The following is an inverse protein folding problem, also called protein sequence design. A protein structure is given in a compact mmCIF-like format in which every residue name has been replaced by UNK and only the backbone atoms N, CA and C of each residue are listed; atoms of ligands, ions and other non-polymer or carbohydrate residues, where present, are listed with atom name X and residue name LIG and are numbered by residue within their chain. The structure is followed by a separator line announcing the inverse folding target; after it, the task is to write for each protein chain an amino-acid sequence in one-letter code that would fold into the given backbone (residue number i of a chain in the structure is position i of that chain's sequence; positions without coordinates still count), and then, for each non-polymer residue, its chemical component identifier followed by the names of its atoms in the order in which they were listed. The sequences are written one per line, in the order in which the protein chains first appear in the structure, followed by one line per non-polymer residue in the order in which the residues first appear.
data_IF_860696309646
#
_entry.id   IF_860696309646
#
_cell.length_a   1.000
_cell.length_b   1.000
_cell.length_c   1.000
_cell.angle_alpha   90.00
_cell.angle_beta   90.00
_cell.angle_gamma   90.00
#
_symmetry.space_group_name_H-M   'P 1'
#
loop_
_entity.id
_entity.type
_entity.pdbx_description
1 polymer ?
#
# COMPACT_ATOMS: atom_id res chain seq x y z
N UNK A 1 3.21 -20.48 7.44
CA UNK A 1 4.73 -19.30 7.28
C UNK A 1 6.24 -20.33 7.37
N UNK A 2 6.50 -20.77 6.15
CA UNK A 2 7.86 -22.00 6.05
C UNK A 2 9.32 -20.92 6.73
N UNK A 3 9.56 -21.31 7.65
CA UNK A 3 10.75 -20.60 7.71
C UNK A 3 11.88 -20.33 6.40
N UNK A 4 12.45 -19.39 6.62
CA UNK A 4 13.53 -19.24 5.69
C UNK A 4 14.85 -20.41 5.44
N UNK A 5 14.55 -21.19 6.86
CA UNK A 5 15.51 -22.52 7.33
C UNK A 5 14.85 -23.33 6.44
N UNK A 6 13.67 -24.36 6.31
CA UNK A 6 13.09 -25.07 5.56
C UNK A 6 13.10 -24.66 3.52
N UNK A 7 13.24 -23.28 3.38
CA UNK A 7 13.78 -22.81 1.91
C UNK A 7 14.86 -23.83 1.71
N UNK A 8 16.04 -22.95 2.37
CA UNK A 8 17.35 -23.33 2.33
C UNK A 8 17.49 -24.91 2.28
N UNK A 9 16.80 -25.30 3.46
CA UNK A 9 16.85 -27.43 3.60
C UNK A 9 16.11 -27.60 2.27
N UNK A 10 15.61 -27.32 1.68
CA UNK A 10 14.73 -28.02 0.75
C UNK A 10 16.02 -27.72 -1.03
N UNK A 11 16.53 -26.47 -0.68
CA UNK A 11 17.19 -26.19 -1.67
C UNK A 11 18.60 -26.94 -2.13
N UNK A 12 18.98 -27.11 -1.00
CA UNK A 12 20.61 -28.28 -0.18
C UNK A 12 19.94 -29.89 -0.67
N UNK A 13 18.62 -30.34 -0.17
CA UNK A 13 18.14 -31.89 -0.62
C UNK A 13 18.06 -31.84 -1.86
N UNK A 14 17.73 -30.77 -2.72
CA UNK A 14 17.80 -30.54 -4.43
C UNK A 14 19.40 -30.68 -5.03
N UNK A 15 20.20 -29.92 -4.46
CA UNK A 15 21.68 -29.53 -4.59
C UNK A 15 22.21 -30.95 -4.33
N UNK A 16 21.41 -31.75 -3.03
CA UNK A 16 22.27 -33.11 -2.74
C UNK A 16 21.83 -34.11 -4.03
N UNK A 17 20.36 -34.17 -4.60
CA UNK A 17 19.82 -35.06 -4.83
C UNK A 17 20.37 -35.46 -6.44
N UNK A 18 20.69 -33.84 -7.11
CA UNK A 18 21.57 -33.67 -8.17
C UNK A 18 23.19 -33.53 -8.22
N UNK A 19 24.12 -33.75 -7.45
CA UNK A 19 24.98 -34.15 -7.15
C UNK A 19 25.51 -35.66 -7.02
N UNK A 20 24.23 -36.57 -6.52
CA UNK A 20 24.70 -37.75 -6.78
C UNK A 20 24.24 -38.55 -8.02
N UNK A 21 24.29 -37.91 -8.69
CA UNK A 21 23.68 -38.52 -10.18
C UNK A 21 24.91 -38.58 -10.82
N UNK A 22 26.31 -37.72 -10.26
CA UNK A 22 27.42 -37.47 -11.18
C UNK A 22 28.83 -38.55 -10.77
N UNK A 23 28.44 -39.14 -9.76
CA UNK A 23 29.20 -39.73 -9.40
C UNK A 23 29.10 -40.98 -8.41
N UNK A 24 30.02 -42.65 -9.14
CA UNK A 24 29.56 -43.58 -8.44
C UNK A 24 29.97 -44.60 -9.55
N UNK A 25 31.10 -44.95 -9.85
CA UNK A 25 31.63 -46.05 -10.29
C UNK A 25 33.03 -46.62 -9.90
N UNK A 26 32.89 -47.29 -8.77
CA UNK A 26 33.94 -47.99 -8.21
C UNK A 26 33.75 -49.02 -7.08
N UNK A 27 33.66 -50.59 -7.58
CA UNK A 27 33.64 -51.37 -7.00
C UNK A 27 33.90 -52.19 -5.28
N UNK A 28 33.85 -52.23 -4.54
CA UNK A 28 34.09 -53.42 -3.39
C UNK A 28 33.06 -53.32 -2.75
N UNK A 29 32.73 -54.71 -2.54
CA UNK A 29 32.59 -55.85 -1.91
C UNK A 29 32.28 -55.15 -0.21
N UNK A 30 31.19 -55.82 0.67
CA UNK A 30 30.95 -56.67 1.49
C UNK A 30 29.25 -56.51 1.82
N UNK A 31 28.55 -57.63 2.26
CA UNK A 31 27.36 -57.98 2.74
C UNK A 31 26.30 -56.91 3.28
N UNK A 32 24.99 -57.05 3.27
CA UNK A 32 23.95 -57.39 4.07
C UNK A 32 22.46 -56.96 3.26
N UNK A 33 21.98 -57.60 2.83
CA UNK A 33 20.49 -58.25 2.66
C UNK A 33 19.53 -56.12 2.53
N UNK A 34 19.26 -55.97 1.89
CA UNK A 34 17.47 -55.71 1.22
C UNK A 34 17.07 -56.59 -0.35
N UNK A 35 16.15 -57.00 -0.46
CA UNK A 35 15.79 -57.03 -1.98
C UNK A 35 15.53 -55.86 -3.33
N UNK A 36 16.18 -56.18 -4.17
CA UNK A 36 16.47 -55.49 -5.19
C UNK A 36 14.83 -55.48 -5.82
N UNK A 37 14.42 -54.45 -5.62
CA UNK A 37 12.88 -53.79 -6.39
C UNK A 37 13.44 -52.73 -7.61
N UNK A 38 12.89 -52.99 -8.17
CA UNK A 38 13.54 -53.15 -9.79
C UNK A 38 13.53 -51.60 -9.97
N UNK A 39 14.79 -50.49 -9.89
CA UNK A 39 15.31 -49.23 -9.95
C UNK A 39 14.80 -48.76 -11.09
N UNK A 40 14.57 -49.23 -12.20
CA UNK A 40 14.57 -48.66 -13.21
C UNK A 40 13.29 -47.82 -13.47
N UNK A 41 12.03 -48.40 -12.69
CA UNK A 41 10.55 -48.39 -12.66
C UNK A 41 10.39 -46.83 -12.11
N UNK A 42 11.48 -46.97 -10.67
CA UNK A 42 11.47 -45.63 -10.01
C UNK A 42 12.05 -44.70 -10.25
N UNK A 43 13.44 -44.41 -11.29
CA UNK A 43 13.78 -43.58 -11.94
C UNK A 43 12.37 -42.93 -13.08
N UNK A 44 12.06 -43.82 -13.94
CA UNK A 44 11.34 -43.33 -15.01
C UNK A 44 10.04 -42.56 -14.33
N UNK A 45 9.74 -42.80 -13.16
CA UNK A 45 8.74 -42.06 -12.40
C UNK A 45 8.92 -41.09 -12.07
N UNK A 46 10.46 -40.78 -11.32
CA UNK A 46 11.15 -39.96 -10.70
C UNK A 46 11.09 -38.53 -12.06
N UNK A 47 11.58 -38.66 -13.10
CA UNK A 47 11.90 -38.46 -14.57
C UNK A 47 10.55 -37.75 -15.03
N UNK A 48 9.48 -38.28 -14.90
CA UNK A 48 8.16 -38.22 -15.12
C UNK A 48 7.39 -36.89 -13.93
N UNK A 49 7.47 -36.97 -13.07
CA UNK A 49 7.24 -36.26 -11.74
C UNK A 49 7.98 -34.89 -11.63
N UNK A 50 9.52 -34.59 -12.65
CA UNK A 50 10.06 -33.74 -12.08
C UNK A 50 9.63 -32.86 -13.82
N UNK A 51 9.26 -33.57 -14.45
CA UNK A 51 9.16 -33.28 -16.05
C UNK A 51 7.45 -32.29 -15.97
N UNK A 52 6.69 -33.15 -15.60
CA UNK A 52 5.51 -32.17 -14.74
C UNK A 52 5.65 -31.30 -13.70
N UNK A 53 6.43 -31.16 -13.03
CA UNK A 53 6.96 -30.23 -12.87
C UNK A 53 7.00 -28.85 -13.04
N UNK A 54 8.28 -28.92 -14.10
CA UNK A 54 8.56 -28.16 -14.71
C UNK A 54 7.64 -27.29 -15.85
N UNK A 55 6.30 -28.26 -15.99
CA UNK A 55 5.73 -27.76 -17.34
C UNK A 55 4.64 -27.02 -16.66
N UNK A 56 4.26 -27.21 -15.01
CA UNK A 56 3.70 -26.65 -14.10
C UNK A 56 4.74 -25.29 -13.61
N UNK A 57 5.42 -24.93 -13.69
CA UNK A 57 6.21 -23.91 -13.19
C UNK A 57 6.35 -23.00 -14.68
N UNK A 58 6.36 -23.72 -15.79
CA UNK A 58 6.00 -23.03 -17.09
C UNK A 58 5.18 -22.48 -17.37
N UNK A 59 3.93 -23.06 -16.78
CA UNK A 59 2.27 -22.80 -17.07
C UNK A 59 2.11 -21.49 -15.76
N UNK A 60 2.64 -21.47 -14.51
CA UNK A 60 2.58 -20.69 -13.66
C UNK A 60 3.23 -19.16 -14.24
N UNK A 61 4.18 -19.27 -15.34
CA UNK A 61 5.40 -18.01 -15.14
C UNK A 61 4.75 -17.52 -16.71
N UNK A 62 3.81 -18.31 -17.59
CA UNK A 62 2.79 -17.80 -18.45
C UNK A 62 1.47 -17.17 -18.29
N UNK A 63 1.24 -17.68 -17.22
CA UNK A 63 0.02 -17.02 -16.59
C UNK A 63 0.43 -15.94 -15.82
N UNK A 64 1.19 -15.88 -14.92
CA UNK A 64 1.96 -14.39 -14.72
C UNK A 64 2.70 -13.11 -15.51
N UNK A 65 2.68 -13.33 -16.56
CA UNK A 65 3.19 -13.48 -17.68
C UNK A 65 1.56 -12.67 -18.65
N UNK A 66 0.89 -13.68 -18.45
CA UNK A 66 -0.83 -12.87 -19.15
C UNK A 66 -1.49 -12.18 -18.02
N UNK A 67 -1.56 -12.40 -16.89
CA UNK A 67 -1.82 -11.60 -15.65
C UNK A 67 -1.23 -10.02 -15.98
N UNK A 68 0.05 -10.06 -15.74
CA UNK A 68 0.90 -9.00 -16.21
C UNK A 68 0.47 -7.96 -17.05
N UNK A 69 0.15 -8.95 -18.59
CA UNK A 69 -0.42 -8.28 -19.63
C UNK A 69 -1.58 -8.03 -20.02
N UNK A 70 -2.33 -8.75 -19.34
CA UNK A 70 -3.93 -8.17 -19.04
C UNK A 70 -3.67 -6.70 -18.09
N UNK A 71 -3.25 -6.73 -17.13
CA UNK A 71 -3.19 -5.69 -16.50
C UNK A 71 -2.92 -4.03 -16.99
N UNK A 72 -1.90 -4.53 -17.80
CA UNK A 72 -1.27 -3.61 -18.82
C UNK A 72 -2.18 -3.25 -19.73
N UNK A 73 -3.21 -4.07 -20.29
CA UNK A 73 -3.96 -3.82 -21.40
C UNK A 73 -5.02 -3.11 -20.88
N UNK A 74 -5.07 -3.47 -19.35
CA UNK A 74 -6.23 -2.27 -18.77
C UNK A 74 -6.13 -1.05 -18.83
N UNK A 75 -4.66 -0.59 -18.07
CA UNK A 75 -4.08 0.48 -18.01
C UNK A 75 -4.37 1.31 -19.41
N UNK A 76 -3.49 0.91 -20.69
CA UNK A 76 -3.40 1.06 -21.54
C UNK A 76 -4.72 1.29 -22.37
N UNK A 77 -6.61 0.84 -21.95
CA UNK A 77 -7.54 0.80 -22.37
C UNK A 77 -8.28 1.56 -21.87
N UNK A 78 -8.55 2.55 -20.51
CA UNK A 78 -8.95 2.96 -19.54
C UNK A 78 -8.84 4.46 -19.28
N UNK A 79 -7.83 5.18 -19.93
CA UNK A 79 -7.59 6.41 -19.18
C UNK A 79 -6.65 7.28 -20.14
N UNK A 80 -7.91 8.14 -21.04
CA UNK A 80 -7.28 9.49 -21.88
C UNK A 80 -7.09 10.32 -20.38
N UNK A 81 -7.15 10.37 -19.51
CA UNK A 81 -7.37 11.06 -17.78
C UNK A 81 -6.49 9.82 -17.22
N UNK A 82 -5.28 10.37 -16.88
CA UNK A 82 -4.77 9.39 -15.73
C UNK A 82 -4.86 9.58 -13.97
N UNK A 83 -4.92 8.75 -13.49
CA UNK A 83 -5.44 9.25 -12.09
C UNK A 83 -3.91 10.10 -11.58
N UNK A 84 -4.24 10.86 -10.50
CA UNK A 84 -3.38 12.06 -10.07
C UNK A 84 -3.45 12.00 -8.77
N UNK A 85 -2.16 11.53 -8.44
CA UNK A 85 -1.42 11.22 -6.90
C UNK A 85 -1.48 12.66 -6.23
N UNK A 86 -2.47 12.96 -5.13
CA UNK A 86 -2.46 14.54 -4.32
C UNK A 86 -1.69 14.31 -3.27
N UNK A 87 -1.50 13.19 -3.12
CA UNK A 87 -0.57 12.82 -1.34
C UNK A 87 -0.27 11.87 -1.29
N UNK A 88 1.01 11.46 -1.01
CA UNK A 88 1.70 10.13 -0.72
C UNK A 88 3.05 10.23 0.46
N UNK A 89 2.19 9.12 1.03
CA UNK A 89 3.38 9.02 2.71
C UNK A 89 4.38 7.41 1.89
N UNK A 90 5.47 7.25 2.58
CA UNK A 90 6.26 5.89 2.12
C UNK A 90 7.19 5.85 2.50
N UNK A 91 7.98 6.83 3.55
CA UNK A 91 9.49 6.69 4.43
C UNK A 91 9.98 8.24 5.31
N UNK A 92 9.01 8.91 5.44
CA UNK A 92 9.01 9.99 6.51
C UNK A 92 10.44 10.93 6.16
N UNK A 93 11.18 10.53 4.39
CA UNK A 93 11.44 11.57 3.83
C UNK A 93 10.94 13.47 3.64
N UNK A 94 9.97 13.42 3.56
CA UNK A 94 9.23 14.86 3.77
C UNK A 94 8.48 15.19 5.25
N UNK A 95 9.31 16.58 5.76
CA UNK A 95 8.42 16.66 6.96
C UNK A 95 6.61 17.54 6.09
N UNK A 96 5.63 17.28 6.93
CA UNK A 96 4.49 17.43 6.54
C UNK A 96 3.80 18.34 7.74
N UNK A 97 4.59 18.66 9.06
CA UNK A 97 4.31 19.64 9.71
C UNK A 97 4.46 20.86 9.14
N UNK A 98 4.21 21.22 8.09
CA UNK A 98 3.97 22.67 7.68
C UNK A 98 2.78 24.09 7.99
N UNK A 99 3.03 24.73 7.11
CA UNK A 99 2.24 26.35 7.39
C UNK A 99 1.23 26.54 6.41
N UNK A 100 0.29 27.50 6.15
CA UNK A 100 -1.03 27.27 5.67
C UNK A 100 -0.48 27.55 4.24
N UNK A 101 0.78 28.54 3.68
CA UNK A 101 1.12 28.89 2.54
C UNK A 101 1.79 27.33 2.22
N UNK A 102 2.43 26.34 3.20
CA UNK A 102 3.46 25.32 1.65
C UNK A 102 2.18 24.08 1.88
N UNK A 103 0.85 24.39 2.66
CA UNK A 103 0.00 23.57 2.12
C UNK A 103 -0.96 23.78 0.87
N UNK A 104 -1.04 25.62 0.87
CA UNK A 104 -1.60 25.60 -0.18
C UNK A 104 -1.20 25.56 -1.70
N UNK A 105 0.33 25.66 -1.78
CA UNK A 105 0.95 25.64 -2.90
C UNK A 105 1.34 24.24 -2.69
N UNK A 106 1.48 23.22 -2.24
CA UNK A 106 2.05 21.92 -2.31
C UNK A 106 4.03 21.85 -2.13
N UNK A 107 3.95 20.48 -1.74
CA UNK A 107 5.69 20.59 -1.40
C UNK A 107 6.20 18.77 -1.59
N UNK A 108 6.85 18.65 -1.73
CA UNK A 108 7.77 17.86 -1.99
C UNK A 108 7.96 16.94 -3.06
N UNK A 109 8.18 15.64 -3.75
CA UNK A 109 8.74 15.24 -5.05
C UNK A 109 7.46 14.02 -5.46
N UNK A 110 7.49 14.32 -6.88
CA UNK A 110 6.46 13.05 -7.04
C UNK A 110 7.04 11.71 -7.50
N UNK A 111 8.74 11.92 -7.16
CA UNK A 111 9.01 10.20 -6.96
C UNK A 111 9.41 10.13 -5.36
N UNK A 112 8.94 10.64 -4.48
CA UNK A 112 8.99 10.20 -3.46
C UNK A 112 7.69 10.85 -2.51
N UNK A 113 7.60 11.34 -1.24
CA UNK A 113 6.24 11.83 -0.42
C UNK A 113 6.26 13.26 -0.95
N UNK A 114 4.93 13.73 -1.06
CA UNK A 114 4.69 14.50 -1.93
C UNK A 114 3.09 15.06 -0.99
N UNK A 115 3.08 16.36 -1.34
CA UNK A 115 1.44 16.74 -1.31
C UNK A 115 1.25 18.02 -2.37
N UNK A 116 0.49 17.81 -2.95
CA UNK A 116 -0.18 18.62 -4.53
C UNK A 116 -0.40 20.41 -4.27
N UNK A 117 -0.92 20.45 -3.12
CA UNK A 117 -0.95 21.76 -3.02
C UNK A 117 -2.73 21.90 -3.00
N UNK A 118 -3.34 22.53 -1.82
CA UNK A 118 -4.59 22.76 -1.82
C UNK A 118 -5.55 23.52 -3.14
N UNK A 119 -4.57 24.47 -3.65
CA UNK A 119 -5.03 25.35 -4.31
C UNK A 119 -4.95 24.54 -6.33
N UNK A 120 -4.52 23.66 -5.99
CA UNK A 120 -4.19 22.49 -7.47
C UNK A 120 -5.57 21.24 -6.97
N UNK A 121 -5.66 20.99 -6.30
CA UNK A 121 -6.60 20.07 -5.51
C UNK A 121 -8.20 20.69 -6.02
N UNK A 122 -8.22 22.01 -5.38
CA UNK A 122 -9.27 22.61 -5.46
C UNK A 122 -9.56 23.09 -7.22
N UNK A 123 -8.90 23.51 -7.39
CA UNK A 123 -8.85 23.83 -9.21
C UNK A 123 -9.50 22.13 -9.85
N UNK A 124 -8.76 21.24 -9.63
CA UNK A 124 -8.77 20.39 -10.50
C UNK A 124 -10.38 19.81 -10.20
N UNK A 125 -10.49 19.50 -8.67
CA UNK A 125 -12.00 19.51 -8.10
C UNK A 125 -12.87 20.22 -8.78
N UNK A 126 -12.84 21.31 -9.23
CA UNK A 126 -13.64 22.36 -9.65
C UNK A 126 -13.73 21.94 -11.53
N UNK A 127 -12.88 21.52 -11.94
CA UNK A 127 -12.77 21.96 -13.34
C UNK A 127 -13.82 20.43 -14.03
N UNK A 128 -13.55 19.34 -13.03
CA UNK A 128 -14.79 18.43 -13.45
C UNK A 128 -14.63 17.36 -12.13
N UNK A 129 -15.63 16.06 -12.47
CA UNK A 129 -16.09 15.16 -11.29
C UNK A 129 -14.85 14.40 -11.44
N UNK A 130 -14.44 14.44 -9.62
CA UNK A 130 -13.75 12.99 -9.80
C UNK A 130 -13.70 12.12 -8.04
N UNK A 131 -13.74 10.85 -8.27
CA UNK A 131 -13.34 10.17 -6.99
C UNK A 131 -12.19 10.29 -6.42
N UNK A 132 -12.25 9.94 -5.13
CA UNK A 132 -11.08 9.84 -4.03
C UNK A 132 -10.92 8.73 -3.68
N UNK A 133 -9.41 7.80 -4.51
CA UNK A 133 -8.92 6.63 -3.97
C UNK A 133 -8.11 6.98 -2.65
N UNK A 134 -7.79 6.50 -1.84
CA UNK A 134 -7.38 6.16 -0.64
C UNK A 134 -6.52 4.61 -0.44
N UNK A 135 -5.50 4.59 -0.64
CA UNK A 135 -4.90 3.01 -0.58
C UNK A 135 -3.69 3.27 0.61
N UNK A 136 -4.17 2.53 2.05
CA UNK A 136 -3.01 2.57 2.89
C UNK A 136 -2.51 0.88 3.27
N UNK A 137 -1.36 1.42 3.58
CA UNK A 137 -0.28 -0.36 4.41
C UNK A 137 0.03 -0.26 5.61
N UNK A 138 -0.28 -0.81 6.41
CA UNK A 138 0.55 -1.04 7.95
C UNK A 138 1.59 -1.79 7.91
N UNK A 139 2.88 -1.62 8.85
CA UNK A 139 4.12 -2.04 9.29
C UNK A 139 3.79 -3.60 8.95
N UNK A 140 2.77 -4.17 8.91
CA UNK A 140 2.52 -5.65 8.73
C UNK A 140 2.44 -5.87 7.35
N UNK A 141 1.90 -5.15 6.28
CA UNK A 141 2.22 -5.17 4.99
C UNK A 141 0.88 -5.29 4.74
N UNK A 142 -0.11 -5.11 5.41
CA UNK A 142 -1.86 -5.14 5.17
C UNK A 142 -2.29 -4.01 4.46
N UNK A 143 -2.66 -4.46 3.38
CA UNK A 143 -3.16 -3.19 2.56
C UNK A 143 -4.59 -2.63 2.55
N UNK A 144 -5.18 -1.80 3.05
CA UNK A 144 -6.99 -1.39 2.74
C UNK A 144 -7.28 0.02 1.81
N UNK A 145 -8.11 -0.06 0.86
CA UNK A 145 -8.54 0.74 0.63
C UNK A 145 -10.07 1.29 1.42
N UNK A 146 -9.97 2.76 0.65
CA UNK A 146 -10.92 3.75 1.23
C UNK A 146 -11.25 4.40 -0.66
N UNK A 147 -12.71 4.10 -0.86
CA UNK A 147 -13.43 4.85 -2.09
C UNK A 147 -14.12 5.75 -1.77
N UNK A 148 -14.32 6.93 -1.99
CA UNK A 148 -15.11 7.68 -2.08
C UNK A 148 -15.67 8.36 -3.71
N UNK A 149 -16.93 8.30 -4.28
CA UNK A 149 -17.28 8.09 -5.37
C UNK A 149 -17.97 9.69 -5.67
N UNK A 150 -17.45 10.34 -5.50
CA UNK A 150 -16.87 12.27 -5.37
C UNK A 150 -16.17 12.52 -4.31
N UNK A 151 -15.53 13.87 -4.88
CA UNK A 151 -14.45 14.23 -4.09
C UNK A 151 -14.40 15.72 -4.61
N UNK A 152 -14.40 16.81 -3.46
CA UNK A 152 -14.47 18.29 -4.03
C UNK A 152 -14.17 18.94 -2.97
N UNK A 153 -12.80 20.20 -2.95
CA UNK A 153 -12.44 21.09 -2.23
C UNK A 153 -12.73 22.66 -2.55
N UNK A 154 -13.07 22.82 -1.45
CA UNK A 154 -13.82 24.32 -1.54
C UNK A 154 -12.65 25.61 -2.22
N UNK A 155 -12.89 26.95 -2.25
CA UNK A 155 -11.66 27.95 -2.63
C UNK A 155 -10.90 28.47 -1.18
N UNK A 156 -9.58 28.75 -1.53
CA UNK A 156 -8.92 29.23 0.06
C UNK A 156 -9.50 30.41 0.14
N UNK A 157 -10.58 31.07 -0.30
CA UNK A 157 -11.57 32.18 0.85
C UNK A 157 -12.71 31.63 1.41
N UNK A 158 -12.62 30.50 1.27
CA UNK A 158 -13.76 29.49 1.82
C UNK A 158 -13.09 28.90 2.93
N UNK A 159 -11.66 28.64 3.16
CA UNK A 159 -10.57 28.15 3.84
C UNK A 159 -10.47 26.51 3.48
N UNK A 160 -10.62 26.25 1.79
CA UNK A 160 -10.15 24.84 1.09
C UNK A 160 -11.37 23.58 2.36
N UNK A 161 -12.53 24.56 2.52
CA UNK A 161 -13.40 22.86 3.18
C UNK A 161 -14.00 21.70 2.10
N UNK A 162 -13.64 20.75 2.92
CA UNK A 162 -14.03 19.74 2.37
C UNK A 162 -15.35 19.16 2.18
N UNK A 163 -15.80 19.71 0.97
CA UNK A 163 -17.25 20.12 0.44
C UNK A 163 -17.81 19.13 -0.21
N UNK A 164 -17.29 18.10 -0.95
CA UNK A 164 -18.50 16.85 -0.73
C UNK A 164 -17.20 15.57 -0.71
N UNK A 165 -18.44 14.65 -0.40
CA UNK A 165 -17.49 13.44 -0.36
C UNK A 165 -18.66 12.11 -0.71
N UNK A 166 -18.80 11.27 -2.09
CA UNK A 166 -19.89 10.71 -2.34
C UNK A 166 -20.10 9.42 -1.32
N UNK A 167 -20.35 8.69 -1.96
CA UNK A 167 -20.57 7.13 -1.41
C UNK A 167 -19.20 6.32 -1.17
N UNK A 168 -19.20 6.17 0.16
CA UNK A 168 -17.87 5.43 0.58
C UNK A 168 -18.18 3.78 0.19
N UNK A 169 -17.17 3.49 -0.02
CA UNK A 169 -16.70 2.06 -0.37
C UNK A 169 -15.39 1.57 -0.19
N UNK A 170 -15.35 0.01 0.10
CA UNK A 170 -13.65 -0.23 0.35
C UNK A 170 -13.73 -1.06 1.96
N UNK A 171 -12.43 -1.92 1.85
CA UNK A 171 -12.36 -2.36 3.25
C UNK A 171 -11.71 -1.93 4.68
N UNK A 172 -10.80 -0.79 4.16
CA UNK A 172 -10.49 0.39 5.08
C UNK A 172 -11.31 0.91 6.11
N UNK A 173 -12.93 0.60 6.43
CA UNK A 173 -13.65 1.48 7.33
C UNK A 173 -13.51 2.93 6.64
N UNK A 174 -14.45 3.98 7.18
CA UNK A 174 -14.80 5.32 6.41
C UNK A 174 -14.64 6.19 7.32
N UNK A 175 -13.07 6.48 7.57
CA UNK A 175 -12.47 7.62 8.22
C UNK A 175 -12.43 9.17 8.05
N UNK A 176 -13.13 9.58 6.89
CA UNK A 176 -13.00 10.74 6.55
C UNK A 176 -14.39 11.63 6.36
N UNK A 177 -15.71 11.00 6.57
CA UNK A 177 -16.85 11.06 6.33
C UNK A 177 -17.42 12.18 7.64
N UNK A 178 -16.14 11.92 8.69
CA UNK A 178 -16.06 12.29 9.90
C UNK A 178 -16.29 13.99 9.46
N UNK A 179 -14.71 14.00 8.67
CA UNK A 179 -14.50 15.67 8.38
C UNK A 179 -14.86 16.31 6.93
N UNK A 180 -16.04 15.92 6.53
CA UNK A 180 -17.00 16.50 5.60
C UNK A 180 -17.52 17.76 6.12
N UNK A 181 -17.81 18.72 5.11
CA UNK A 181 -17.72 20.13 5.42
C UNK A 181 -16.70 21.22 6.09
N UNK A 182 -15.98 20.31 6.81
CA UNK A 182 -14.96 21.11 7.83
C UNK A 182 -13.68 21.82 7.02
N UNK A 183 -13.43 22.75 7.42
CA UNK A 183 -12.16 23.63 6.86
C UNK A 183 -11.39 22.99 6.95
N UNK A 184 -9.94 23.43 6.29
CA UNK A 184 -8.96 22.83 6.77
C UNK A 184 -7.86 23.74 7.48
N UNK A 185 -7.17 22.78 8.52
CA UNK A 185 -6.32 23.47 9.56
C UNK A 185 -5.20 23.28 9.47
N UNK A 186 -3.88 24.56 10.01
CA UNK A 186 -2.62 24.26 10.08
C UNK A 186 -2.16 24.88 11.23
N UNK A 187 -0.78 24.64 11.71
CA UNK A 187 -0.55 25.07 12.61
C UNK A 187 -0.29 26.32 12.99
N UNK A 188 0.13 27.07 12.07
CA UNK A 188 -0.44 28.74 11.83
C UNK A 188 -1.54 28.91 11.40
N UNK A 189 -2.73 28.39 11.12
CA UNK A 189 -3.88 28.81 10.77
C UNK A 189 -4.92 27.63 11.36
N UNK A 190 -6.07 28.45 12.24
CA UNK A 190 -6.70 27.37 12.99
C UNK A 190 -8.10 27.78 12.45
N UNK A 191 -8.85 26.78 11.73
CA UNK A 191 -9.98 27.02 11.22
C UNK A 191 -10.78 25.34 11.73
N UNK A 192 -10.47 24.83 12.84
CA UNK A 192 -11.52 23.93 13.33
C UNK A 192 -12.52 24.09 14.24
N UNK A 193 -13.27 22.91 14.60
CA UNK A 193 -14.56 23.09 15.25
C UNK A 193 -13.92 22.64 16.91
N UNK A 194 -13.00 23.02 16.94
CA UNK A 194 -12.63 22.85 18.58
C UNK A 194 -11.80 23.54 19.52
N UNK A 195 -11.89 23.41 20.91
CA UNK A 195 -11.16 24.73 21.78
C UNK A 195 -9.79 24.82 21.37
N UNK A 196 -9.16 23.85 21.04
CA UNK A 196 -7.23 24.29 20.98
C UNK A 196 -7.16 24.16 19.23
N UNK A 197 -5.97 24.24 18.59
CA UNK A 197 -5.94 23.96 17.23
C UNK A 197 -5.61 22.80 17.09
N UNK A 198 -6.44 21.86 16.65
CA UNK A 198 -6.19 20.31 16.09
C UNK A 198 -4.37 20.17 15.65
N UNK A 199 -4.53 21.13 14.86
CA UNK A 199 -3.49 21.09 13.73
C UNK A 199 -2.03 20.74 14.75
N UNK A 200 -2.20 21.67 15.84
CA UNK A 200 -0.61 21.92 16.73
C UNK A 200 -0.69 20.71 17.51
N UNK A 201 -2.07 19.89 18.11
CA UNK A 201 -1.90 19.12 19.14
C UNK A 201 -1.60 17.80 18.77
N UNK A 202 -2.24 17.54 17.27
CA UNK A 202 -1.95 16.18 16.45
C UNK A 202 -0.99 16.38 15.19
N UNK A 203 -0.17 17.35 15.45
CA UNK A 203 1.03 17.50 14.73
C UNK A 203 0.72 17.55 13.21
N UNK A 204 -0.13 17.96 12.29
CA UNK A 204 -0.10 17.79 11.30
C UNK A 204 -0.99 18.91 10.54
N UNK A 205 -1.78 18.37 9.38
CA UNK A 205 -2.63 19.55 8.75
C UNK A 205 -4.17 19.07 8.40
N UNK A 206 -5.49 19.25 7.92
CA UNK A 206 -6.21 18.42 7.63
C UNK A 206 -7.83 19.35 7.63
N UNK A 207 -8.93 18.47 7.41
CA UNK A 207 -9.73 19.10 7.61
C UNK A 207 -10.78 18.60 9.23
N UNK A 208 -9.54 19.27 9.97
CA UNK A 208 -10.10 18.78 11.45
C UNK A 208 -11.47 19.30 11.90
N UNK A 209 -11.68 18.26 12.83
CA UNK A 209 -13.13 18.88 13.37
C UNK A 209 -12.81 18.86 15.19
N UNK A 210 -13.16 17.52 15.88
CA UNK A 210 -12.73 17.80 17.35
C UNK A 210 -12.67 16.58 17.70
N UNK A 211 -11.01 16.30 17.40
CA UNK A 211 -10.20 16.77 16.13
C UNK A 211 -10.59 15.71 14.72
N UNK A 212 -9.90 14.30 15.08
CA UNK A 212 -10.21 13.65 13.65
C UNK A 212 -10.25 12.23 13.90
N UNK A 213 -11.17 11.36 12.69
CA UNK A 213 -10.85 10.14 12.80
C UNK A 213 -9.38 9.62 11.61
N UNK A 214 -9.09 11.05 10.93
CA UNK A 214 -8.08 10.02 10.19
C UNK A 214 -7.08 11.87 9.93
N UNK A 215 -6.11 11.31 9.95
CA UNK A 215 -4.51 12.14 10.39
C UNK A 215 -3.49 11.89 9.29
N UNK A 216 -3.92 11.47 7.70
CA UNK A 216 -3.12 11.35 7.17
C UNK A 216 -1.55 12.31 6.86
N UNK A 217 -1.71 13.58 7.13
CA UNK A 217 -0.74 14.52 7.04
C UNK A 217 -0.06 13.98 8.59
N UNK A 218 0.00 13.43 9.80
CA UNK A 218 0.38 13.85 10.55
C UNK A 218 2.16 13.29 10.84
N UNK A 219 2.63 13.20 11.80
CA UNK A 219 3.86 12.53 11.81
C UNK A 219 4.29 11.50 11.22
N UNK A 220 5.08 10.96 10.42
CA UNK A 220 5.31 9.54 10.22
C UNK A 220 6.30 8.86 11.22
N UNK A 221 5.44 8.37 11.78
CA UNK A 221 5.87 7.07 12.89
C UNK A 221 5.53 5.59 12.91
N UNK A 222 6.89 5.27 12.90
CA UNK A 222 6.71 3.26 13.25
C UNK A 222 5.47 3.18 14.11
N UNK A 223 5.97 3.46 15.34
CA UNK A 223 5.19 3.52 16.55
C UNK A 223 4.56 4.58 17.15
N UNK A 224 3.06 5.05 17.03
CA UNK A 224 2.32 6.06 17.67
C UNK A 224 2.66 5.41 19.40
N UNK A 225 2.98 6.94 20.04
CA UNK A 225 2.66 6.59 21.19
C UNK A 225 1.85 6.49 21.33
N UNK A 226 1.15 5.52 22.63
CA UNK A 226 -0.05 5.10 22.69
C UNK A 226 -0.87 6.21 23.62
N UNK A 227 -2.12 6.79 22.49
CA UNK A 227 -2.71 7.92 22.99
C UNK A 227 -2.62 9.30 22.44
N UNK A 228 -1.78 9.33 21.60
CA UNK A 228 -1.40 11.10 20.79
C UNK A 228 -2.24 11.40 19.58
N UNK A 229 -2.21 10.10 18.94
CA UNK A 229 -2.68 10.04 17.71
C UNK A 229 -2.58 11.26 16.96
N UNK A 230 -1.12 11.18 16.70
CA UNK A 230 -0.17 12.44 16.28
C UNK A 230 0.18 11.65 14.68
N UNK A 231 0.32 10.57 14.34
CA UNK A 231 0.49 9.40 13.02
C UNK A 231 0.02 9.68 12.17
N UNK A 232 0.29 9.24 11.35
CA UNK A 232 -0.80 9.06 9.90
C UNK A 232 -1.37 8.05 10.28
N UNK A 233 -2.70 8.68 10.60
CA UNK A 233 -4.14 7.86 11.22
C UNK A 233 -5.17 7.41 10.54
N UNK A 234 -5.60 5.94 10.81
CA UNK A 234 -6.92 5.76 9.98
C UNK A 234 -7.77 5.00 10.36
N UNK A 235 -8.51 5.60 11.92
CA UNK A 235 -9.28 5.21 12.56
C UNK A 235 -10.04 3.45 12.79
N UNK A 236 -10.57 3.40 11.82
CA UNK A 236 -11.16 2.52 10.99
C UNK A 236 -10.53 1.29 10.93
N UNK A 237 -9.16 1.61 10.34
CA UNK A 237 -8.24 -0.04 10.50
C UNK A 237 -7.34 0.11 11.30
N UNK A 238 -7.23 0.97 12.31
CA UNK A 238 -5.97 0.20 13.32
C UNK A 238 -5.89 1.29 14.45
N UNK A 239 -7.49 2.25 14.26
CA UNK A 239 -7.71 3.11 15.94
C UNK A 239 -6.59 4.04 15.41
N UNK A 240 -6.01 4.51 16.36
CA UNK A 240 -5.26 5.59 16.87
C UNK A 240 -3.64 4.94 17.35
N UNK A 241 -3.84 4.03 17.82
CA UNK A 241 -2.47 3.04 18.19
C UNK A 241 -1.44 2.45 16.85
N UNK A 242 -1.67 2.77 16.06
CA UNK A 242 -0.81 2.80 14.83
C UNK A 242 -0.97 3.66 13.23
N UNK A 243 0.10 4.22 13.08
CA UNK A 243 0.54 4.98 11.85
C UNK A 243 0.57 4.18 11.05
N UNK A 244 0.51 4.39 10.08
CA UNK A 244 0.33 3.66 8.63
C UNK A 244 1.69 3.91 8.08
N UNK A 245 2.49 2.82 7.27
CA UNK A 245 3.23 3.26 6.56
C UNK A 245 3.33 3.45 5.28
N UNK A 246 2.08 3.45 4.41
CA UNK A 246 2.01 3.83 3.52
C UNK A 246 0.74 4.53 3.13
N UNK A 247 0.47 5.40 2.77
CA UNK A 247 -0.97 6.37 2.17
C UNK A 247 -0.06 6.70 0.68
N UNK A 248 -1.68 6.28 -0.27
CA UNK A 248 -1.53 7.57 -1.07
C UNK A 248 -2.85 8.01 -1.54
N UNK A 249 -3.17 9.55 -1.46
CA UNK A 249 -4.54 9.89 -1.96
C UNK A 249 -4.44 10.28 -3.47
N UNK A 250 -5.37 9.47 -4.12
CA UNK A 250 -5.13 9.26 -5.33
C UNK A 250 -6.66 9.88 -6.43
N UNK A 251 -6.96 11.12 -7.56
CA UNK A 251 -8.15 11.40 -7.82
C UNK A 251 -8.20 10.91 -9.25
N UNK A 252 -9.52 9.93 -9.33
CA UNK A 252 -10.05 9.65 -10.35
C UNK A 252 -10.91 10.03 -11.33
N UNK A 253 -10.62 10.40 -12.14
CA UNK A 253 -11.61 10.74 -13.18
C UNK A 253 -13.12 10.29 -13.19
N UNK A 254 -14.57 11.27 -12.88
CA UNK A 254 -15.34 10.25 -13.66
C UNK A 254 -15.83 10.52 -14.93
#
# INVERSE_FOLDING_TARGET
MKTTWEIKSLRMILLLVLGLIQGGNTTTTEDSCYAQEDDASIGHWFEQVTQNMLHMQEKMNNLELQMKQMMKVVDDKCSKDKDIVIQRRMDGSVDFYRTWSDYKVGFGNNSGELFIGLENIHKLTTSRPYQLLIILEDWEGDRRLALYDFFAVGSEDQQYPLLSLGSYSGNAGDSLSYHLGQKFSTKDRDNDDYKTNCAVDYTGAWWYKSCHYSNLNGRYLKYDVVGNAQGVDWYHFKQQHSSQKFVEMILRPR
#
